data_IF_278335426595
#
_entry.id   IF_278335426595
#
_cell.length_a   1.000
_cell.length_b   1.000
_cell.length_c   1.000
_cell.angle_alpha   90.00
_cell.angle_beta   90.00
_cell.angle_gamma   90.00
#
_symmetry.space_group_name_H-M   'P 1'
#
loop_
_entity.id
_entity.type
_entity.pdbx_description
1 polymer ?
#
# COMPACT_ATOMS: atom_id res chain seq x y z
N UNK A 1 -46.72 60.79 6.18
CA UNK A 1 -45.46 59.65 7.12
C UNK A 1 -46.36 58.10 7.20
N UNK A 2 -46.06 57.41 5.30
CA UNK A 2 -46.57 56.25 5.25
C UNK A 2 -45.40 55.47 5.92
N UNK A 3 -44.87 54.65 6.97
CA UNK A 3 -44.11 53.36 7.48
C UNK A 3 -44.29 51.96 6.43
N UNK A 4 -43.68 51.93 5.47
CA UNK A 4 -43.51 50.68 5.01
C UNK A 4 -42.72 49.76 5.87
N UNK A 5 -43.73 48.95 6.10
CA UNK A 5 -43.43 47.37 6.83
C UNK A 5 -42.70 46.23 5.65
N UNK A 6 -41.30 46.07 6.49
CA UNK A 6 -40.27 44.87 5.57
C UNK A 6 -40.96 43.70 6.02
N UNK A 7 -41.96 42.64 5.47
CA UNK A 7 -41.89 41.41 5.48
C UNK A 7 -40.82 40.67 5.26
N UNK A 8 -40.39 39.80 6.28
CA UNK A 8 -39.22 38.61 6.39
C UNK A 8 -39.81 37.78 5.88
N UNK A 9 -39.29 37.12 4.35
CA UNK A 9 -39.94 35.75 4.16
C UNK A 9 -38.58 34.75 4.55
N UNK A 10 -38.67 34.21 5.86
CA UNK A 10 -37.67 33.25 5.84
C UNK A 10 -38.09 32.23 4.87
N UNK A 11 -37.41 32.21 4.11
CA UNK A 11 -37.31 30.24 3.72
C UNK A 11 -36.51 29.67 3.92
N UNK A 12 -37.09 28.26 5.37
CA UNK A 12 -36.82 27.07 5.54
C UNK A 12 -36.15 26.17 4.92
N UNK A 13 -34.84 26.45 4.54
CA UNK A 13 -34.42 25.04 3.73
C UNK A 13 -34.43 23.96 4.37
N UNK A 14 -35.21 22.91 3.94
CA UNK A 14 -35.63 21.70 4.31
C UNK A 14 -33.96 21.12 3.88
N UNK A 15 -33.47 20.80 4.62
CA UNK A 15 -31.92 19.28 5.22
C UNK A 15 -32.77 18.17 4.55
N UNK A 16 -32.55 17.72 3.24
CA UNK A 16 -32.70 16.41 2.88
C UNK A 16 -31.96 15.48 3.76
N UNK A 17 -31.98 14.53 4.35
CA UNK A 17 -31.20 13.09 5.17
C UNK A 17 -30.41 12.37 3.92
N UNK A 18 -29.16 13.04 3.16
CA UNK A 18 -28.42 12.69 2.51
C UNK A 18 -28.04 10.82 3.07
N UNK A 19 -28.68 10.18 2.76
CA UNK A 19 -28.74 9.09 2.78
C UNK A 19 -26.68 8.34 2.70
N UNK A 20 -26.04 8.10 3.77
CA UNK A 20 -24.59 8.46 3.73
C UNK A 20 -24.71 6.68 3.02
N UNK A 21 -24.27 6.74 1.95
CA UNK A 21 -23.68 5.36 1.69
C UNK A 21 -23.32 4.49 2.66
N UNK A 22 -24.04 3.38 2.62
CA UNK A 22 -23.23 2.45 3.87
C UNK A 22 -22.12 1.78 3.34
N UNK A 23 -21.01 2.25 4.22
CA UNK A 23 -19.68 1.64 3.76
C UNK A 23 -20.08 -0.01 3.72
N UNK A 24 -19.91 -0.88 2.71
CA UNK A 24 -20.36 -2.33 3.04
C UNK A 24 -19.07 -2.74 3.62
N UNK A 25 -19.60 -3.56 4.18
CA UNK A 25 -18.86 -4.26 5.87
C UNK A 25 -17.69 -5.40 4.92
N UNK A 26 -16.83 -5.55 5.59
CA UNK A 26 -15.54 -6.30 5.20
C UNK A 26 -16.31 -7.75 5.66
N UNK A 27 -15.78 -8.58 4.30
CA UNK A 27 -16.03 -9.55 4.76
C UNK A 27 -15.60 -10.51 5.13
N UNK A 28 -16.16 -11.40 6.56
CA UNK A 28 -15.19 -11.97 7.28
C UNK A 28 -14.43 -13.36 6.71
N UNK A 29 -12.90 -13.15 6.95
CA UNK A 29 -11.99 -14.19 6.16
C UNK A 29 -12.31 -15.41 6.78
N UNK A 30 -11.91 -15.98 5.80
CA UNK A 30 -12.01 -17.80 6.46
C UNK A 30 -10.53 -17.95 6.40
N UNK A 31 -10.31 -18.95 7.88
CA UNK A 31 -8.62 -19.32 7.78
C UNK A 31 -8.12 -20.04 6.81
N UNK A 32 -6.84 -19.26 6.53
CA UNK A 32 -6.14 -19.34 5.10
C UNK A 32 -4.79 -19.90 5.51
N UNK A 33 -4.24 -21.18 5.61
CA UNK A 33 -3.03 -21.42 6.30
C UNK A 33 -1.75 -21.33 5.47
N UNK A 34 -0.93 -20.22 5.66
CA UNK A 34 0.48 -20.34 5.52
C UNK A 34 1.70 -21.36 5.22
N UNK A 35 2.11 -21.78 4.27
CA UNK A 35 2.94 -23.06 4.34
C UNK A 35 4.23 -22.51 4.57
N UNK A 36 4.99 -23.74 4.91
CA UNK A 36 6.58 -23.49 5.08
C UNK A 36 6.84 -23.53 3.63
N UNK A 37 8.07 -22.19 3.57
CA UNK A 37 8.81 -22.70 1.86
C UNK A 37 10.47 -23.12 2.15
N UNK A 38 10.86 -23.60 1.44
CA UNK A 38 12.14 -24.61 1.45
C UNK A 38 13.21 -23.21 1.66
N UNK A 39 14.02 -23.69 2.68
CA UNK A 39 15.25 -22.74 3.10
C UNK A 39 15.76 -22.45 1.67
N UNK A 40 16.54 -23.47 1.04
CA UNK A 40 17.43 -24.18 -0.16
C UNK A 40 16.88 -24.66 -0.98
N UNK A 41 16.59 -24.33 -2.71
CA UNK A 41 16.52 -25.28 -3.30
C UNK A 41 17.49 -24.29 -5.11
N UNK A 42 17.13 -25.69 -5.87
CA UNK A 42 18.28 -25.56 -6.80
C UNK A 42 17.40 -24.47 -7.70
N UNK A 43 16.33 -24.46 -7.93
CA UNK A 43 15.62 -23.33 -9.17
C UNK A 43 14.01 -22.49 -8.27
N UNK A 44 13.74 -21.50 -8.68
CA UNK A 44 12.59 -20.48 -8.05
C UNK A 44 10.79 -21.46 -7.48
N UNK A 45 11.05 -22.95 -9.21
CA UNK A 45 9.89 -23.32 -8.90
C UNK A 45 9.52 -24.24 -7.62
N UNK A 46 10.20 -24.80 -6.88
CA UNK A 46 10.87 -25.01 -5.86
C UNK A 46 10.29 -24.60 -4.73
N UNK A 47 10.31 -22.85 -4.34
CA UNK A 47 9.90 -22.56 -3.27
C UNK A 47 8.17 -22.34 -3.71
N UNK A 48 7.75 -22.65 -4.67
CA UNK A 48 6.06 -22.20 -4.65
C UNK A 48 5.42 -23.80 -3.96
N UNK A 49 4.96 -23.58 -3.26
CA UNK A 49 4.41 -24.62 -2.11
C UNK A 49 2.89 -24.90 -2.88
N UNK A 50 2.84 -26.24 -3.07
CA UNK A 50 1.32 -27.10 -3.19
C UNK A 50 0.46 -25.81 -2.57
N UNK A 51 -0.54 -25.61 -3.65
CA UNK A 51 -1.93 -24.96 -3.17
C UNK A 51 -1.73 -23.38 -3.49
N UNK A 52 -0.59 -23.24 -3.57
CA UNK A 52 -0.06 -21.57 -4.34
C UNK A 52 0.64 -21.67 -6.07
N UNK A 53 0.64 -20.48 -6.77
CA UNK A 53 0.98 -19.71 -8.16
C UNK A 53 2.01 -18.73 -7.58
N UNK A 54 3.37 -18.52 -8.28
CA UNK A 54 3.66 -17.24 -8.54
C UNK A 54 2.83 -16.53 -9.22
N UNK A 55 2.35 -15.44 -8.62
CA UNK A 55 1.51 -14.47 -9.10
C UNK A 55 2.62 -13.20 -9.93
N UNK A 56 3.80 -13.25 -9.67
CA UNK A 56 4.47 -12.08 -9.88
C UNK A 56 6.22 -12.06 -9.83
N UNK A 57 7.08 -12.07 -10.21
CA UNK A 57 8.42 -12.33 -9.90
C UNK A 57 9.51 -11.05 -10.10
N UNK A 58 10.02 -10.33 -9.54
CA UNK A 58 11.42 -9.70 -9.83
C UNK A 58 13.10 -10.11 -9.30
N UNK A 59 13.72 -9.44 -10.73
CA UNK A 59 14.61 -9.79 -10.09
C UNK A 59 16.04 -9.03 -9.81
N UNK A 60 17.12 -8.72 -9.63
CA UNK A 60 18.19 -7.75 -9.43
C UNK A 60 19.59 -8.58 -8.31
N UNK A 61 20.33 -7.67 -8.22
CA UNK A 61 21.28 -7.66 -6.77
C UNK A 61 21.20 -7.07 -5.78
N UNK A 62 20.14 -7.72 -4.91
CA UNK A 62 20.01 -7.49 -3.59
C UNK A 62 21.48 -6.72 -3.02
N UNK A 63 22.37 -7.67 -2.79
CA UNK A 63 23.19 -8.08 -1.75
C UNK A 63 24.78 -7.43 -2.31
N UNK A 64 24.59 -6.78 -3.54
CA UNK A 64 25.49 -6.36 -4.07
C UNK A 64 27.11 -7.58 -4.30
N UNK A 65 26.83 -8.72 -4.61
CA UNK A 65 28.04 -9.53 -4.52
C UNK A 65 27.86 -10.12 -6.22
N UNK A 66 27.40 -9.49 -7.43
CA UNK A 66 26.91 -10.21 -8.59
C UNK A 66 26.44 -10.90 -8.87
N UNK A 67 25.47 -11.62 -8.13
CA UNK A 67 24.82 -12.97 -8.55
C UNK A 67 23.19 -12.11 -8.58
N UNK A 68 22.52 -12.61 -9.32
CA UNK A 68 20.53 -12.22 -9.14
C UNK A 68 19.82 -12.78 -8.30
N UNK A 69 19.09 -11.86 -7.45
CA UNK A 69 18.72 -12.40 -6.10
C UNK A 69 16.93 -12.78 -7.08
N UNK A 70 15.93 -12.92 -6.48
CA UNK A 70 14.70 -13.22 -6.71
C UNK A 70 13.97 -12.93 -5.78
N UNK A 71 12.96 -11.86 -6.21
CA UNK A 71 11.86 -11.80 -5.76
C UNK A 71 10.15 -12.38 -5.75
N UNK A 72 9.31 -13.19 -5.07
CA UNK A 72 8.52 -13.50 -5.57
C UNK A 72 7.40 -13.11 -4.86
N UNK A 73 6.20 -12.84 -5.42
CA UNK A 73 4.55 -12.61 -4.84
C UNK A 73 4.21 -14.31 -5.46
N UNK A 74 3.73 -15.08 -4.53
CA UNK A 74 2.75 -15.47 -4.26
C UNK A 74 1.40 -16.06 -3.60
N UNK A 75 0.91 -16.78 -5.40
CA UNK A 75 -1.16 -17.01 -4.17
C UNK A 75 -1.42 -17.83 -4.13
N UNK A 76 -2.31 -18.17 -3.38
CA UNK A 76 -3.34 -19.05 -2.93
C UNK A 76 -4.28 -19.40 -4.06
N UNK A 77 -4.17 -20.70 -4.50
CA UNK A 77 -5.20 -21.27 -4.99
C UNK A 77 -6.66 -21.90 -4.94
N UNK A 78 -7.14 -21.64 -3.45
CA UNK A 78 -8.22 -22.13 -2.93
C UNK A 78 -9.48 -21.75 -3.07
N UNK A 79 -10.30 -21.97 -3.73
CA UNK A 79 -11.32 -21.95 -5.17
C UNK A 79 -12.49 -21.91 -3.33
N UNK A 80 -12.15 -22.55 -2.64
CA UNK A 80 -13.48 -22.33 -1.59
C UNK A 80 -12.87 -20.88 -1.17
N UNK A 81 -11.96 -20.02 -1.39
CA UNK A 81 -11.65 -18.70 -0.76
C UNK A 81 -11.99 -17.36 -1.71
N UNK A 82 -12.85 -17.86 -2.43
CA UNK A 82 -13.38 -17.00 -3.74
C UNK A 82 -14.30 -16.67 -4.15
N UNK A 83 -15.18 -15.62 -3.67
CA UNK A 83 -16.37 -15.34 -3.23
C UNK A 83 -16.91 -14.72 -4.43
N UNK A 84 -17.99 -14.88 -5.15
CA UNK A 84 -18.65 -14.74 -6.10
C UNK A 84 -20.16 -14.04 -5.81
N UNK A 85 -20.47 -12.67 -5.53
CA UNK A 85 -21.57 -12.37 -5.04
C UNK A 85 -22.02 -11.29 -6.16
N UNK A 86 -23.45 -11.56 -6.88
CA UNK A 86 -23.73 -10.49 -8.01
C UNK A 86 -24.37 -8.76 -7.33
N UNK A 87 -23.16 -8.79 -5.74
CA UNK A 87 -23.41 -7.30 -4.90
C UNK A 87 -22.64 -7.28 -5.22
N UNK A 88 -21.28 -7.68 -5.56
CA UNK A 88 -19.59 -7.11 -5.28
C UNK A 88 -19.43 -6.35 -6.62
N UNK A 89 -18.55 -5.34 -6.52
CA UNK A 89 -18.16 -5.00 -7.77
C UNK A 89 -17.14 -5.59 -8.59
N UNK A 90 -16.57 -7.33 -8.32
CA UNK A 90 -16.32 -8.09 -9.06
C UNK A 90 -16.22 -9.65 -8.03
N UNK A 91 -15.76 -10.56 -8.62
CA UNK A 91 -15.09 -11.95 -7.95
C UNK A 91 -13.86 -11.33 -6.86
N UNK A 92 -14.09 -11.58 -5.64
CA UNK A 92 -13.26 -11.09 -4.39
C UNK A 92 -12.54 -12.96 -4.07
N UNK A 93 -11.27 -12.24 -4.69
CA UNK A 93 -10.19 -13.68 -4.26
C UNK A 93 -9.89 -13.13 -2.37
N UNK A 94 -10.26 -13.75 -1.70
CA UNK A 94 -9.64 -13.73 -0.31
C UNK A 94 -8.98 -14.67 -0.40
N UNK A 95 -7.82 -15.35 -1.04
CA UNK A 95 -6.48 -16.07 -0.88
C UNK A 95 -5.25 -15.44 -0.42
N UNK A 96 -4.52 -16.19 0.33
CA UNK A 96 -3.17 -15.01 0.81
C UNK A 96 -2.25 -15.00 -0.15
N UNK A 97 -1.47 -13.62 0.00
CA UNK A 97 -0.25 -14.01 -0.46
C UNK A 97 0.95 -14.09 0.21
N UNK A 98 2.32 -14.86 -0.03
CA UNK A 98 3.31 -14.52 0.42
C UNK A 98 4.16 -14.09 -0.50
N UNK A 99 4.77 -12.56 0.14
CA UNK A 99 6.47 -12.51 -0.39
C UNK A 99 7.52 -12.88 -0.01
N UNK A 100 8.44 -13.40 -1.32
CA UNK A 100 9.51 -14.22 -0.82
C UNK A 100 10.98 -13.66 -1.72
N UNK A 101 12.03 -13.50 -0.64
CA UNK A 101 13.39 -12.81 -0.92
C UNK A 101 14.19 -14.31 -1.18
N UNK A 102 14.79 -14.56 -2.11
CA UNK A 102 15.70 -15.39 -2.43
C UNK A 102 16.49 -15.09 -2.73
N UNK A 103 17.92 -15.04 -2.05
CA UNK A 103 19.26 -14.55 -2.08
C UNK A 103 20.29 -16.07 -3.12
N UNK A 104 20.60 -15.62 -4.31
CA UNK A 104 21.69 -16.36 -5.15
C UNK A 104 22.29 -16.73 -4.31
N UNK A 105 22.48 -17.81 -4.16
CA UNK A 105 23.54 -19.02 -3.35
C UNK A 105 24.80 -19.13 -4.43
N UNK A 106 26.38 -18.89 -3.34
CA UNK A 106 27.49 -19.27 -4.26
C UNK A 106 27.36 -20.69 -4.84
N UNK A 107 27.01 -21.45 -4.42
CA UNK A 107 26.90 -23.13 -5.03
C UNK A 107 26.33 -23.61 -6.00
N UNK A 108 24.84 -22.36 -6.35
CA UNK A 108 24.27 -22.12 -7.40
C UNK A 108 22.76 -22.53 -6.29
N UNK A 109 21.55 -22.48 -7.57
CA UNK A 109 20.35 -22.59 -6.54
C UNK A 109 20.21 -20.68 -5.62
N UNK A 110 19.32 -21.01 -5.00
CA UNK A 110 18.97 -20.05 -3.82
C UNK A 110 18.80 -20.32 -2.59
N UNK A 111 18.54 -19.43 -1.43
CA UNK A 111 18.65 -19.15 -0.12
C UNK A 111 17.11 -18.40 0.28
N UNK A 112 16.25 -19.12 0.94
CA UNK A 112 14.97 -18.06 1.58
C UNK A 112 15.56 -17.19 2.71
N UNK A 113 16.27 -16.20 2.01
CA UNK A 113 16.53 -14.80 2.89
C UNK A 113 15.39 -14.05 3.57
N UNK A 114 14.62 -13.82 3.37
CA UNK A 114 13.28 -13.26 3.78
C UNK A 114 11.44 -14.01 3.52
N UNK A 115 10.57 -13.36 4.24
CA UNK A 115 9.05 -13.53 3.53
C UNK A 115 8.12 -12.77 4.57
N UNK A 116 7.03 -12.26 4.10
CA UNK A 116 5.96 -11.83 4.46
C UNK A 116 4.67 -12.66 3.96
N UNK A 117 3.44 -12.51 5.12
CA UNK A 117 2.53 -12.94 4.53
C UNK A 117 1.50 -11.87 5.13
N UNK A 118 1.84 -10.98 5.85
CA UNK A 118 0.62 -9.77 6.32
C UNK A 118 1.60 -8.56 5.46
N UNK A 119 2.23 -8.42 4.83
CA UNK A 119 3.00 -7.38 3.57
C UNK A 119 1.62 -6.61 3.09
N UNK A 120 1.36 -7.64 1.78
CA UNK A 120 0.56 -7.84 0.95
C UNK A 120 -0.58 -8.30 1.86
N UNK A 121 -1.54 -7.45 2.31
CA UNK A 121 -3.23 -8.57 3.29
C UNK A 121 -4.08 -8.66 2.03
N UNK A 122 -4.53 -10.13 3.17
CA UNK A 122 -6.48 -10.63 2.39
C UNK A 122 -7.11 -9.26 1.77
N UNK A 123 -7.49 -9.61 0.73
CA UNK A 123 -8.90 -8.65 -0.24
C UNK A 123 -9.97 -9.05 1.21
N UNK A 124 -10.52 -7.89 1.14
CA UNK A 124 -11.87 -8.25 2.32
C UNK A 124 -12.61 -7.43 1.94
N UNK A 125 -12.64 -6.28 1.88
CA UNK A 125 -13.81 -5.17 1.21
C UNK A 125 -14.27 -5.57 -0.09
N UNK A 126 -15.31 -6.07 -0.81
CA UNK A 126 -16.15 -6.45 -1.72
C UNK A 126 -16.22 -5.23 -3.00
N UNK A 127 -15.94 -4.27 -2.52
CA UNK A 127 -15.90 -3.40 -3.10
C UNK A 127 -14.53 -2.38 -3.49
N UNK A 128 -13.59 -3.04 -3.20
CA UNK A 128 -12.28 -2.49 -3.32
C UNK A 128 -11.54 -3.37 -4.40
N UNK A 129 -10.74 -2.52 -5.10
CA UNK A 129 -10.23 -3.43 -6.18
C UNK A 129 -8.82 -4.24 -5.50
N UNK A 130 -8.55 -5.13 -6.52
CA UNK A 130 -7.17 -6.11 -5.78
C UNK A 130 -6.00 -4.97 -5.58
N UNK A 131 -5.52 -4.87 -4.48
CA UNK A 131 -3.95 -4.20 -3.90
C UNK A 131 -3.13 -3.87 -4.91
N UNK A 132 -2.78 -5.50 -5.51
CA UNK A 132 -1.80 -5.23 -6.61
C UNK A 132 -2.40 -5.40 -8.08
N UNK A 133 -3.37 -4.47 -8.38
CA UNK A 133 -3.98 -4.70 -9.64
C UNK A 133 -2.88 -3.54 -10.54
N UNK A 134 -2.91 -2.50 -9.73
CA UNK A 134 -1.42 -1.45 -11.05
C UNK A 134 -0.52 -1.52 -9.61
N UNK A 135 -0.27 -2.01 -8.97
CA UNK A 135 1.03 -1.96 -7.80
C UNK A 135 1.91 -3.30 -8.48
N UNK A 136 2.45 -4.18 -7.33
CA UNK A 136 3.06 -5.13 -7.41
C UNK A 136 5.21 -4.80 -6.90
N UNK A 137 5.63 -5.92 -7.14
CA UNK A 137 7.31 -5.98 -6.84
C UNK A 137 8.28 -5.72 -8.30
N UNK A 138 8.90 -4.65 -7.74
CA UNK A 138 10.32 -4.65 -8.43
C UNK A 138 11.59 -4.37 -7.53
N UNK A 139 12.92 -4.82 -8.28
CA UNK A 139 13.71 -4.67 -7.75
C UNK A 139 14.68 -3.93 -9.04
N UNK A 140 14.91 -2.67 -8.27
CA UNK A 140 15.55 -1.50 -9.05
C UNK A 140 16.77 -0.94 -8.00
N UNK A 141 18.28 -1.25 -8.64
CA UNK A 141 19.56 -0.57 -7.90
C UNK A 141 19.49 -1.43 -6.55
N UNK A 142 19.26 -2.70 -6.20
CA UNK A 142 19.17 -3.15 -4.97
C UNK A 142 18.29 -2.84 -4.34
N UNK A 143 17.56 -2.36 -4.27
CA UNK A 143 15.68 -1.77 -3.62
C UNK A 143 14.80 -2.48 -4.32
N UNK A 144 14.22 -3.34 -3.69
CA UNK A 144 12.84 -4.08 -3.48
C UNK A 144 11.93 -3.07 -3.03
N UNK A 145 11.23 -2.64 -4.16
CA UNK A 145 9.75 -1.73 -3.84
C UNK A 145 8.51 -2.73 -3.96
N UNK A 146 8.01 -2.91 -2.67
CA UNK A 146 6.34 -3.41 -3.20
C UNK A 146 5.35 -1.98 -3.46
N UNK A 147 4.55 -1.78 -4.48
CA UNK A 147 3.61 -0.60 -4.49
C UNK A 147 1.85 -1.67 -4.26
N UNK A 148 1.21 -1.01 -3.38
CA UNK A 148 -0.70 -1.59 -2.81
C UNK A 148 -0.65 0.05 -3.85
N UNK A 149 -2.14 -0.70 -4.14
CA UNK A 149 -3.39 0.27 -4.70
C UNK A 149 -4.77 0.20 -3.51
N UNK A 150 -5.08 1.15 -2.93
CA UNK A 150 -6.18 1.17 -2.39
C UNK A 150 -7.67 1.75 -2.73
N UNK A 151 -8.22 1.23 -3.59
CA UNK A 151 -9.44 2.20 -4.15
C UNK A 151 -10.42 1.01 -3.49
N UNK A 152 -11.53 2.01 -3.16
CA UNK A 152 -12.96 1.53 -3.03
C UNK A 152 -14.19 2.36 -3.87
N UNK A 153 -14.97 2.05 -4.76
CA UNK A 153 -15.73 2.81 -5.56
C UNK A 153 -15.38 4.35 -5.38
N UNK A 154 -16.48 5.21 -4.93
CA UNK A 154 -16.25 6.49 -5.13
C UNK A 154 -15.24 7.43 -3.77
N UNK A 155 -14.97 6.46 -3.26
CA UNK A 155 -14.22 7.24 -2.41
C UNK A 155 -12.38 7.42 -3.14
N UNK A 156 -11.61 8.25 -1.83
CA UNK A 156 -10.51 8.45 -2.50
C UNK A 156 -9.83 7.56 -2.69
N UNK A 157 -8.30 7.60 -3.70
CA UNK A 157 -7.41 6.66 -4.19
C UNK A 157 -6.43 6.69 -2.89
N UNK A 158 -5.79 5.39 -2.67
CA UNK A 158 -4.39 5.52 -1.52
C UNK A 158 -3.26 4.76 -2.39
N UNK A 159 -2.21 5.02 -2.68
CA UNK A 159 -1.24 4.51 -3.34
C UNK A 159 -0.34 4.37 -2.18
N UNK A 160 0.50 3.07 -1.65
CA UNK A 160 1.87 2.71 -0.36
C UNK A 160 2.79 2.28 -0.90
N UNK A 161 4.26 2.73 -0.84
CA UNK A 161 4.96 2.21 -1.66
C UNK A 161 5.98 1.66 -0.30
N UNK A 162 6.47 0.94 -0.44
CA UNK A 162 7.69 0.14 0.79
C UNK A 162 8.82 -0.06 -0.44
N UNK A 163 10.09 0.74 0.10
CA UNK A 163 11.27 0.15 -0.44
C UNK A 163 12.41 -0.36 0.71
N UNK A 164 12.78 -1.19 0.33
CA UNK A 164 13.23 -2.50 1.24
C UNK A 164 14.91 -2.49 0.71
N UNK A 165 15.98 -2.79 1.74
CA UNK A 165 17.56 -2.69 1.08
C UNK A 165 17.91 -4.04 2.21
N UNK A 166 18.89 -4.56 1.31
CA UNK A 166 19.45 -5.84 1.86
C UNK A 166 20.48 -4.70 2.98
N UNK A 167 20.28 -5.47 4.38
CA UNK A 167 21.54 -4.80 5.18
C UNK A 167 21.44 -5.43 6.59
N UNK A 168 22.52 -5.49 7.21
CA UNK A 168 22.91 -6.25 8.46
C UNK A 168 22.46 -7.82 7.90
N UNK A 169 22.46 -8.48 7.14
CA UNK A 169 21.64 -10.02 6.90
C UNK A 169 20.39 -10.25 6.32
N UNK A 170 19.70 -9.00 6.52
CA UNK A 170 18.45 -8.66 6.70
C UNK A 170 17.77 -8.25 5.64
N UNK A 171 15.99 -7.90 5.15
CA UNK A 171 16.06 -6.94 4.36
C UNK A 171 14.88 -6.36 5.16
N UNK A 172 15.59 -4.52 4.96
CA UNK A 172 14.93 -3.59 5.71
C UNK A 172 14.38 -2.40 5.12
N UNK A 173 13.03 -2.03 5.97
CA UNK A 173 12.51 -0.81 5.37
C UNK A 173 13.13 0.58 5.21
N UNK A 174 13.60 1.11 4.26
CA UNK A 174 14.72 1.85 4.09
C UNK A 174 13.73 3.26 3.58
N UNK A 175 12.53 3.07 3.20
CA UNK A 175 11.77 4.18 2.74
C UNK A 175 10.15 3.91 2.27
N UNK A 176 9.46 4.61 2.78
CA UNK A 176 7.59 4.11 2.49
C UNK A 176 7.33 5.63 2.06
N UNK A 177 6.46 5.88 0.68
CA UNK A 177 5.75 6.59 0.62
C UNK A 177 4.05 6.29 0.42
N UNK A 178 2.95 7.26 0.68
CA UNK A 178 1.75 6.92 0.76
C UNK A 178 1.25 8.07 -0.32
N UNK A 179 0.40 7.88 -0.88
CA UNK A 179 -0.25 9.21 -1.52
C UNK A 179 -1.83 9.09 -1.25
N UNK A 180 -2.85 9.95 -0.92
CA UNK A 180 -4.08 10.07 -1.06
C UNK A 180 -4.29 11.00 -2.25
N UNK A 181 -5.33 10.35 -2.88
CA UNK A 181 -5.62 11.43 -4.54
C UNK A 181 -7.04 11.50 -4.13
N UNK A 182 -7.80 12.69 -4.14
CA UNK A 182 -9.05 13.02 -4.06
C UNK A 182 -9.91 12.81 -5.54
N UNK A 183 -10.19 12.11 -6.33
CA UNK A 183 -10.73 12.56 -7.71
C UNK A 183 -11.93 13.60 -7.68
N UNK A 184 -12.55 13.76 -7.31
CA UNK A 184 -13.68 14.36 -6.95
C UNK A 184 -12.82 16.36 -6.79
N UNK A 185 -11.73 16.42 -6.31
CA UNK A 185 -11.07 17.70 -6.04
C UNK A 185 -9.87 17.98 -7.02
N UNK A 186 -9.28 16.61 -6.91
CA UNK A 186 -7.85 16.87 -7.76
C UNK A 186 -7.01 16.63 -7.43
N UNK A 187 -6.63 16.72 -5.89
CA UNK A 187 -6.14 17.02 -4.41
C UNK A 187 -5.48 16.15 -4.39
N UNK A 188 -4.33 15.97 -4.57
CA UNK A 188 -3.57 14.41 -3.78
C UNK A 188 -2.27 15.36 -2.18
N UNK A 189 -2.73 14.43 -1.82
CA UNK A 189 -1.57 14.77 -0.31
C UNK A 189 -0.45 13.32 -0.43
N UNK A 190 1.01 13.36 -0.76
CA UNK A 190 2.06 12.31 -0.67
C UNK A 190 2.79 12.35 0.38
N UNK A 191 3.20 11.85 1.16
CA UNK A 191 3.95 11.99 2.59
C UNK A 191 5.40 10.29 2.04
N UNK A 192 6.21 10.90 1.70
CA UNK A 192 7.84 10.58 1.46
C UNK A 192 8.26 10.27 3.22
N UNK A 193 8.45 8.84 3.34
CA UNK A 193 9.73 8.85 4.31
C UNK A 193 10.69 8.25 3.89
N UNK A 194 12.18 8.79 4.49
CA UNK A 194 13.69 8.18 3.96
C UNK A 194 14.07 7.92 5.41
N UNK A 195 13.63 6.35 5.80
CA UNK A 195 14.37 6.18 7.22
C UNK A 195 15.88 5.63 7.54
N UNK A 196 16.76 6.14 6.07
CA UNK A 196 18.28 6.20 6.32
C UNK A 196 18.13 7.67 6.35
N UNK A 197 17.90 8.65 5.92
CA UNK A 197 18.43 10.43 5.55
C UNK A 197 17.55 10.46 7.70
N UNK A 198 16.28 10.18 7.61
CA UNK A 198 15.74 10.40 9.09
C UNK A 198 15.05 11.77 8.27
N UNK A 199 14.35 11.54 7.51
CA UNK A 199 13.61 12.78 6.60
C UNK A 199 12.10 12.13 6.34
N UNK A 200 11.14 12.66 6.81
CA UNK A 200 10.12 12.81 6.08
C UNK A 200 9.47 14.69 5.16
N UNK A 201 9.14 13.58 4.34
CA UNK A 201 8.33 15.21 3.40
C UNK A 201 6.93 15.48 3.15
N UNK A 202 6.38 15.89 3.05
CA UNK A 202 4.47 16.04 2.58
C UNK A 202 4.59 16.99 1.45
N UNK A 203 4.09 16.72 0.70
CA UNK A 203 3.93 17.39 -0.72
C UNK A 203 2.37 17.40 -0.99
N UNK A 204 1.91 18.60 -0.91
CA UNK A 204 0.37 18.92 -1.70
C UNK A 204 0.17 19.52 -3.23
N UNK A 205 -0.66 18.26 -3.74
CA UNK A 205 -0.95 19.34 -5.09
C UNK A 205 -2.46 19.14 -6.15
N UNK A 206 -2.74 19.75 -6.95
CA UNK A 206 -3.92 19.69 -7.74
C UNK A 206 -3.97 19.34 -8.70
N UNK A 207 -4.37 18.18 -9.23
CA UNK A 207 -4.13 18.16 -10.53
C UNK A 207 -5.23 18.80 -12.03
N UNK A 208 -6.35 19.44 -10.86
CA UNK A 208 -6.83 20.04 -11.78
C UNK A 208 -6.56 21.60 -11.84
N UNK A 209 -6.26 22.00 -11.19
CA UNK A 209 -5.41 23.48 -11.22
C UNK A 209 -4.15 23.62 -11.51
N UNK A 210 -4.00 24.72 -12.24
CA UNK A 210 -2.28 25.28 -11.92
C UNK A 210 -1.67 25.67 -11.25
N UNK A 211 -2.17 25.31 -9.87
CA UNK A 211 -1.51 26.00 -8.32
C UNK A 211 -0.07 25.03 -8.32
N UNK A 212 0.96 26.03 -7.97
CA UNK A 212 2.18 25.22 -7.50
C UNK A 212 1.90 24.23 -6.87
N UNK A 213 2.45 23.09 -6.34
CA UNK A 213 3.10 22.22 -5.19
C UNK A 213 3.61 22.66 -4.23
N UNK A 214 2.64 22.51 -3.18
CA UNK A 214 3.66 22.95 -1.53
C UNK A 214 4.22 21.84 -0.60
N UNK A 215 4.72 22.30 -0.70
CA UNK A 215 5.80 20.69 0.23
C UNK A 215 6.16 21.50 1.47
N UNK A 216 7.01 20.42 2.89
CA UNK A 216 7.27 20.78 3.86
C UNK A 216 7.93 19.31 4.12
N UNK A 217 9.28 19.30 5.21
CA UNK A 217 10.05 18.15 5.24
C UNK A 217 10.12 18.67 6.84
N UNK A 218 10.23 17.59 7.68
CA UNK A 218 10.62 17.51 9.02
C UNK A 218 11.65 16.09 9.08
N UNK A 219 12.74 16.50 10.15
CA UNK A 219 13.50 15.75 10.11
C UNK A 219 13.22 14.90 11.90
N UNK A 220 13.91 13.43 11.88
CA UNK A 220 13.53 12.69 12.59
C UNK A 220 14.50 11.56 13.07
N UNK A 221 14.83 11.61 14.13
CA UNK A 221 16.08 10.51 14.75
C UNK A 221 16.02 9.32 13.98
N UNK A 222 16.83 9.05 13.39
CA UNK A 222 16.83 7.66 12.65
C UNK A 222 16.91 6.38 13.73
N UNK A 223 16.56 5.34 13.48
CA UNK A 223 15.99 4.49 14.25
C UNK A 223 16.41 3.18 13.50
N UNK A 224 16.80 2.18 14.30
CA UNK A 224 17.26 1.03 13.52
C UNK A 224 15.52 0.45 12.74
N UNK A 225 16.22 -0.03 11.26
CA UNK A 225 15.25 -0.05 10.31
C UNK A 225 15.12 -1.60 10.46
N UNK A 226 13.04 -1.27 10.28
CA UNK A 226 11.85 -2.42 10.48
C UNK A 226 12.95 -3.46 9.65
N UNK A 227 12.98 -4.72 9.79
CA UNK A 227 13.30 -6.13 8.68
C UNK A 227 11.76 -6.06 8.27
N UNK A 228 11.52 -6.86 7.18
CA UNK A 228 10.48 -7.04 6.18
C UNK A 228 9.40 -7.89 7.32
N UNK A 229 9.84 -8.61 8.19
CA UNK A 229 8.97 -9.77 9.11
C UNK A 229 8.22 -8.99 10.05
N UNK A 230 8.61 -7.68 10.43
CA UNK A 230 7.86 -6.88 11.48
C UNK A 230 7.42 -5.59 10.74
N UNK A 231 7.18 -5.46 9.53
CA UNK A 231 6.39 -4.23 8.73
C UNK A 231 4.82 -4.80 9.53
N UNK A 232 4.29 -6.06 8.97
CA UNK A 232 2.83 -6.12 9.27
C UNK A 232 2.12 -5.48 8.10
N UNK A 233 0.83 -5.75 8.25
CA UNK A 233 0.09 -5.09 7.26
C UNK A 233 0.21 -3.81 6.11
N UNK A 234 0.55 -4.09 5.26
CA UNK A 234 0.91 -2.96 4.38
C UNK A 234 -0.33 -1.76 4.27
N UNK A 235 -1.19 -1.98 4.44
CA UNK A 235 -2.84 -1.36 4.33
C UNK A 235 -2.86 -0.93 5.41
N UNK A 236 -2.84 -1.13 6.56
CA UNK A 236 -2.41 -0.12 7.68
C UNK A 236 -1.62 0.69 8.18
N UNK A 237 -0.55 -0.08 7.47
CA UNK A 237 1.07 0.28 8.29
C UNK A 237 0.74 1.71 8.30
N UNK A 238 1.36 1.80 9.32
CA UNK A 238 2.14 3.62 10.04
C UNK A 238 3.44 3.38 10.09
N UNK A 239 3.93 5.02 9.47
CA UNK A 239 5.50 4.43 9.39
C UNK A 239 6.06 5.07 10.68
N UNK A 240 5.00 5.71 11.57
CA UNK A 240 5.30 6.14 12.93
C UNK A 240 6.39 7.51 13.20
N UNK A 241 6.72 8.63 12.47
CA UNK A 241 7.02 9.58 11.96
C UNK A 241 6.38 10.76 12.53
N UNK A 242 7.09 12.13 13.05
CA UNK A 242 6.51 13.19 13.55
C UNK A 242 5.20 13.60 12.25
N UNK A 243 4.48 14.51 12.41
CA UNK A 243 3.63 14.56 11.19
C UNK A 243 3.94 15.99 10.84
N UNK A 244 3.84 15.86 9.63
CA UNK A 244 4.23 16.54 8.57
C UNK A 244 3.10 17.93 8.19
N UNK A 245 3.01 19.04 8.86
CA UNK A 245 2.02 20.18 8.83
C UNK A 245 2.33 21.02 7.36
N UNK A 246 1.60 21.21 6.72
CA UNK A 246 1.50 22.25 5.65
C UNK A 246 0.16 23.17 5.84
N UNK A 247 0.90 24.46 6.54
CA UNK A 247 -0.36 25.66 7.05
C UNK A 247 -1.09 25.82 5.59
N UNK A 248 -2.56 25.69 6.19
CA UNK A 248 -3.15 26.48 4.99
C UNK A 248 -2.76 27.83 4.30
N UNK A 249 -2.72 28.11 3.25
CA UNK A 249 -2.30 29.84 3.11
C UNK A 249 -3.56 30.58 3.36
N UNK A 250 -3.37 31.35 4.09
CA UNK A 250 -3.95 32.60 4.17
C UNK A 250 -5.05 33.15 2.82
N UNK A 251 -5.78 32.69 2.79
CA UNK A 251 -7.11 33.26 1.20
C UNK A 251 -7.13 34.53 2.06
N UNK A 252 -5.96 35.51 1.16
CA UNK A 252 -5.99 37.12 1.56
C UNK A 252 -7.34 37.11 1.09
N UNK A 253 -8.26 38.13 1.74
CA UNK A 253 -9.39 38.53 2.04
C UNK A 253 -9.69 39.72 1.20
#
# INVERSE_FOLDING_TARGET
MRRLAAVLVSAALAAIPGATPAAAEDVALRPAPIPALARHAATVEAFIPAGFELESQSAGDLNQDGRTDRVLVLRGRDPSLVISDPTYLSRLDTNPRLLAVLMAAPGGGYDLAARSADLIPRQADPNAFDYLEDGGVSVEQGVVRLSLQIWSGAGPQWWKSFGFIWRDGRLRLASYSETVFNRGSGESDTLTVNYLSGVAERVLENDFTDAPARSRHRRFARRTLIPLEAVGDGVVFNPRVPTVVIPQGRTGG
#
